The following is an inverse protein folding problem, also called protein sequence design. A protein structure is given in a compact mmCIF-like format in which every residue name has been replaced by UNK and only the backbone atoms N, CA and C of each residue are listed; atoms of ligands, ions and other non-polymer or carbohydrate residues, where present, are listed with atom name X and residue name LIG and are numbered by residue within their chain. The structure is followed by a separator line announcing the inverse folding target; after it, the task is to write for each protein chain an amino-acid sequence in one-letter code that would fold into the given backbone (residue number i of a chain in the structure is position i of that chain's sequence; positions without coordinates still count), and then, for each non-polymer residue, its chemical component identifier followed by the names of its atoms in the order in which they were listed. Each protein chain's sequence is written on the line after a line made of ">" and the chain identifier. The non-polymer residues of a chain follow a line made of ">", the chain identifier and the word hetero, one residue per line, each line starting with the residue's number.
data_IF_626392893217
#
_entry.id   IF_626392893217
#
_cell.length_a   1.000
_cell.length_b   1.000
_cell.length_c   1.000
_cell.angle_alpha   90.00
_cell.angle_beta   90.00
_cell.angle_gamma   90.00
#
_symmetry.space_group_name_H-M   'P 1'
#
loop_
_entity.id
_entity.type
_entity.pdbx_description
1 polymer ?
#
# COMPACT_ATOMS: atom_id res chain seq x y z
N UNK A 1 34.95 -34.61 -25.61
CA UNK A 1 35.17 -33.61 -26.79
C UNK A 1 34.07 -32.31 -26.13
N UNK A 2 34.60 -31.51 -25.82
CA UNK A 2 34.09 -30.27 -24.71
C UNK A 2 34.04 -29.11 -26.04
N UNK A 3 33.26 -28.53 -26.76
CA UNK A 3 33.44 -27.57 -27.55
C UNK A 3 33.13 -26.15 -26.72
N UNK A 4 33.89 -25.05 -26.30
CA UNK A 4 34.46 -23.99 -26.00
C UNK A 4 33.24 -23.13 -26.87
N UNK A 5 32.48 -22.18 -26.58
CA UNK A 5 31.39 -21.17 -27.41
C UNK A 5 32.86 -19.67 -27.63
N UNK A 6 32.33 -19.39 -28.93
CA UNK A 6 33.62 -18.48 -29.37
C UNK A 6 33.14 -17.06 -28.46
N UNK A 7 33.94 -16.07 -28.59
CA UNK A 7 33.89 -14.97 -28.11
C UNK A 7 33.22 -13.86 -29.03
N UNK A 8 32.19 -13.39 -28.46
CA UNK A 8 31.48 -12.26 -29.20
C UNK A 8 32.49 -10.99 -29.25
N UNK A 9 32.09 -10.52 -30.37
CA UNK A 9 32.75 -8.92 -30.87
C UNK A 9 33.09 -8.12 -29.72
N UNK A 10 33.75 -7.75 -29.36
CA UNK A 10 34.43 -6.64 -28.11
C UNK A 10 33.20 -5.26 -28.14
N UNK A 11 33.30 -4.54 -27.05
CA UNK A 11 32.89 -3.23 -26.76
C UNK A 11 33.34 -2.46 -27.40
N UNK A 12 32.64 -1.22 -28.12
CA UNK A 12 33.43 -0.57 -29.11
C UNK A 12 33.96 0.63 -27.42
N UNK A 13 34.51 1.49 -27.94
CA UNK A 13 35.23 2.36 -26.79
C UNK A 13 34.02 3.50 -26.50
N UNK A 14 34.31 3.47 -25.18
CA UNK A 14 32.98 4.77 -24.60
C UNK A 14 33.27 5.93 -25.31
N UNK A 15 32.07 6.94 -25.44
CA UNK A 15 32.09 8.07 -25.49
C UNK A 15 32.53 8.77 -24.54
N UNK A 16 33.35 10.52 -25.10
CA UNK A 16 33.79 11.43 -24.08
C UNK A 16 32.65 11.87 -23.36
N UNK A 17 33.53 12.01 -21.90
CA UNK A 17 32.85 12.72 -21.12
C UNK A 17 32.45 13.93 -21.02
N UNK A 18 30.95 14.21 -21.18
CA UNK A 18 30.73 15.82 -20.61
C UNK A 18 31.52 16.37 -19.78
N UNK A 19 31.79 17.18 -19.54
CA UNK A 19 32.84 18.39 -18.39
C UNK A 19 31.49 18.34 -18.06
N UNK A 20 31.14 18.90 -16.54
CA UNK A 20 30.34 19.75 -16.24
C UNK A 20 29.98 20.97 -16.18
N UNK A 21 28.83 21.61 -16.64
CA UNK A 21 29.02 23.23 -16.73
C UNK A 21 29.20 23.78 -15.27
N UNK A 22 29.68 25.00 -15.23
CA UNK A 22 29.49 25.99 -14.41
C UNK A 22 28.53 26.56 -13.34
N UNK A 23 28.15 26.67 -12.30
CA UNK A 23 26.61 26.58 -11.72
C UNK A 23 26.70 28.67 -12.27
N UNK A 24 25.44 28.90 -12.14
CA UNK A 24 25.25 30.08 -12.58
C UNK A 24 25.57 30.95 -11.45
N UNK A 25 26.33 31.82 -11.40
CA UNK A 25 26.77 33.13 -10.25
C UNK A 25 25.20 33.57 -9.97
N UNK A 26 25.44 33.64 -8.54
CA UNK A 26 24.02 34.32 -7.88
C UNK A 26 24.21 35.85 -7.93
N UNK A 27 23.03 37.00 -7.89
CA UNK A 27 23.31 38.72 -8.01
C UNK A 27 23.77 38.34 -6.62
N UNK A 28 24.34 39.48 -6.14
CA UNK A 28 24.71 40.00 -4.98
C UNK A 28 23.34 41.03 -4.76
N UNK A 29 22.89 41.06 -3.31
CA UNK A 29 21.95 41.79 -3.05
C UNK A 29 21.98 43.36 -3.01
N UNK A 30 20.63 43.67 -3.73
CA UNK A 30 20.35 45.35 -3.39
C UNK A 30 19.53 45.42 -1.65
N UNK A 31 19.96 46.44 -1.41
CA UNK A 31 19.80 46.80 0.13
C UNK A 31 18.36 47.08 0.68
N UNK A 32 17.60 47.57 -0.80
CA UNK A 32 16.28 47.56 -0.55
C UNK A 32 15.10 47.12 -0.90
N UNK A 33 15.04 46.11 -0.36
CA UNK A 33 13.14 45.16 -0.63
C UNK A 33 11.99 45.91 0.15
N UNK A 34 10.38 46.18 0.02
CA UNK A 34 9.91 46.24 1.30
C UNK A 34 9.56 44.38 1.13
N UNK A 35 8.98 44.60 2.21
CA UNK A 35 8.31 43.04 2.73
C UNK A 35 7.02 42.42 1.53
N UNK A 36 7.64 41.13 1.48
CA UNK A 36 6.57 40.47 0.52
C UNK A 36 5.25 39.37 1.84
N UNK A 37 4.18 39.59 1.22
CA UNK A 37 3.19 38.59 1.75
C UNK A 37 3.48 37.28 1.49
N UNK A 38 3.64 36.67 2.72
CA UNK A 38 3.54 35.21 2.94
C UNK A 38 2.67 34.52 1.64
N UNK A 39 3.97 33.11 1.17
CA UNK A 39 3.60 32.58 -0.18
C UNK A 39 2.55 31.36 0.54
N UNK A 40 1.52 31.13 0.39
CA UNK A 40 0.65 30.13 0.54
C UNK A 40 1.26 28.83 -0.02
N UNK A 41 1.11 27.78 1.14
CA UNK A 41 2.09 26.13 1.05
C UNK A 41 0.62 25.75 0.08
N UNK A 42 1.44 24.91 -0.82
CA UNK A 42 0.36 24.28 -1.77
C UNK A 42 0.01 22.87 -1.32
N UNK A 43 -1.30 23.39 -1.45
CA UNK A 43 -2.21 22.15 -0.71
C UNK A 43 -2.20 20.72 -1.36
N UNK A 44 -1.66 20.16 -0.67
CA UNK A 44 -1.31 18.53 -1.21
C UNK A 44 -2.52 17.72 -1.35
N UNK A 45 -2.49 17.94 -3.28
CA UNK A 45 -3.60 17.42 -3.60
C UNK A 45 -3.73 15.74 -3.58
N UNK A 46 -5.12 15.64 -2.93
CA UNK A 46 -5.35 14.23 -2.42
C UNK A 46 -5.74 13.77 -3.75
N UNK A 47 -4.66 12.85 -4.37
CA UNK A 47 -4.57 12.27 -5.52
C UNK A 47 -6.02 11.13 -5.31
N UNK A 48 -7.68 11.64 -5.72
CA UNK A 48 -8.72 10.77 -6.17
C UNK A 48 -7.96 10.09 -7.29
N UNK A 49 -7.56 8.81 -6.43
CA UNK A 49 -7.36 7.16 -7.03
C UNK A 49 -9.06 7.06 -8.15
N UNK A 50 -8.75 7.67 -9.87
CA UNK A 50 -9.72 6.82 -10.74
C UNK A 50 -9.90 5.64 -10.23
N UNK A 51 -11.29 5.65 -10.39
CA UNK A 51 -12.14 4.43 -9.90
C UNK A 51 -11.82 3.46 -11.35
N UNK A 52 -10.52 2.81 -11.37
CA UNK A 52 -10.31 1.62 -11.56
C UNK A 52 -11.70 0.07 -11.43
N UNK A 53 -12.19 0.00 -12.71
CA UNK A 53 -12.98 -0.93 -12.22
C UNK A 53 -13.46 -2.09 -10.81
N UNK A 54 -13.94 -1.11 -10.05
CA UNK A 54 -13.57 -1.72 -8.72
C UNK A 54 -14.26 -3.16 -8.27
N UNK A 55 -13.54 -4.04 -8.16
CA UNK A 55 -13.83 -5.56 -7.75
C UNK A 55 -14.48 -4.97 -6.65
N UNK A 56 -15.11 -6.18 -5.92
CA UNK A 56 -15.83 -6.55 -5.03
C UNK A 56 -14.38 -6.27 -3.01
N UNK A 57 -15.40 -5.24 -2.91
CA UNK A 57 -15.08 -5.06 -1.39
C UNK A 57 -15.67 -5.38 -0.06
N UNK A 58 -14.62 -5.32 0.66
CA UNK A 58 -15.38 -5.28 2.06
C UNK A 58 -15.00 -4.55 3.25
N UNK A 59 -15.34 -4.19 4.18
CA UNK A 59 -15.13 -3.31 5.22
C UNK A 59 -16.32 -3.61 6.36
N UNK A 60 -15.24 -4.01 7.72
CA UNK A 60 -15.80 -4.18 8.97
C UNK A 60 -15.24 -3.08 10.05
N UNK A 61 -16.08 -2.39 10.24
CA UNK A 61 -15.59 -1.15 11.27
C UNK A 61 -16.52 -1.23 13.07
N UNK A 62 -15.50 -0.95 13.65
CA UNK A 62 -15.73 -0.65 15.17
C UNK A 62 -15.82 0.58 15.83
N UNK A 63 -15.60 0.92 16.93
CA UNK A 63 -15.37 2.16 17.58
C UNK A 63 -14.18 2.65 17.42
N UNK A 64 -13.14 1.64 17.24
CA UNK A 64 -11.66 2.05 17.51
C UNK A 64 -10.78 1.02 16.18
N UNK A 65 -11.57 0.18 15.25
CA UNK A 65 -10.65 -0.57 14.20
C UNK A 65 -11.43 -0.89 13.27
N UNK A 66 -10.64 -0.83 12.16
CA UNK A 66 -11.40 -0.86 10.93
C UNK A 66 -10.60 -2.38 10.29
N UNK A 67 -11.01 -3.05 9.35
CA UNK A 67 -10.24 -4.03 8.58
C UNK A 67 -11.32 -3.53 7.24
N UNK A 68 -10.35 -3.16 6.01
CA UNK A 68 -10.55 -3.17 4.46
C UNK A 68 -10.12 -3.82 3.96
N UNK A 69 -10.90 -4.66 3.17
CA UNK A 69 -10.19 -5.34 1.89
C UNK A 69 -10.95 -5.45 0.63
N UNK A 70 -9.83 -4.97 -0.25
CA UNK A 70 -10.04 -3.92 -1.70
C UNK A 70 -8.98 -4.73 -2.95
N UNK A 71 -8.96 -4.00 -4.00
CA UNK A 71 -8.47 -4.27 -4.79
C UNK A 71 -7.08 -3.90 -4.88
N UNK A 72 -6.77 -3.14 -3.83
CA UNK A 72 -5.34 -3.04 -3.31
C UNK A 72 -4.56 -3.94 -2.10
N UNK A 73 -5.75 -4.43 -1.52
CA UNK A 73 -5.21 -5.53 -0.60
C UNK A 73 -5.93 -5.23 0.16
N UNK A 74 -5.30 -5.68 1.72
CA UNK A 74 -6.02 -5.66 3.64
C UNK A 74 -5.51 -4.52 3.97
N UNK A 75 -6.57 -3.79 4.61
CA UNK A 75 -6.16 -2.50 5.57
C UNK A 75 -6.59 -2.55 6.72
N UNK A 76 -6.03 -3.02 8.10
CA UNK A 76 -5.82 -2.90 9.31
C UNK A 76 -5.85 -1.31 9.73
N UNK A 77 -7.43 -0.79 10.53
CA UNK A 77 -6.85 0.17 11.33
C UNK A 77 -7.21 -0.72 13.03
N UNK A 78 -5.98 0.31 13.64
CA UNK A 78 -6.15 -0.55 15.15
C UNK A 78 -5.95 1.10 16.07
N UNK A 79 -6.73 1.29 16.86
CA UNK A 79 -6.87 2.82 17.33
C UNK A 79 -5.99 3.93 16.70
N UNK A 80 -6.56 4.06 15.60
CA UNK A 80 -5.62 5.00 14.74
C UNK A 80 -4.46 5.19 14.60
N UNK A 81 -3.95 3.33 14.45
CA UNK A 81 -2.67 3.17 13.59
C UNK A 81 -3.20 2.57 12.63
N UNK A 82 -3.23 2.67 11.33
CA UNK A 82 -2.99 2.30 9.91
C UNK A 82 -2.00 1.34 9.36
N UNK A 83 -2.45 0.34 8.74
CA UNK A 83 -1.23 -0.47 8.19
C UNK A 83 -1.55 -1.13 7.20
N UNK A 84 -1.28 -1.08 5.94
CA UNK A 84 -1.93 -1.18 4.48
C UNK A 84 -0.86 -2.70 4.22
N UNK A 85 -1.39 -3.64 3.73
CA UNK A 85 -0.36 -4.47 2.95
C UNK A 85 -1.24 -5.09 1.61
N UNK A 86 -0.14 -4.89 0.59
CA UNK A 86 -0.96 -4.95 -1.12
C UNK A 86 -0.76 -6.82 -0.95
N UNK A 87 -1.42 -7.05 -2.27
CA UNK A 87 -1.53 -8.44 -2.23
C UNK A 87 -0.31 -9.28 -2.71
N UNK A 88 0.64 -8.39 -3.65
CA UNK A 88 1.72 -9.31 -3.93
C UNK A 88 2.57 -9.33 -2.20
N UNK A 89 2.49 -8.73 -1.23
CA UNK A 89 3.01 -9.00 0.17
C UNK A 89 2.44 -10.04 0.90
N UNK A 90 1.05 -10.29 1.27
CA UNK A 90 0.07 -10.97 1.70
C UNK A 90 0.45 -12.42 1.12
N UNK A 91 0.89 -13.44 1.95
CA UNK A 91 1.44 -14.67 2.19
C UNK A 91 -0.19 -15.43 2.36
N UNK A 92 -1.02 -14.96 2.77
CA UNK A 92 -2.32 -15.30 3.87
C UNK A 92 -3.16 -14.81 4.14
N UNK A 93 -4.41 -14.59 4.11
CA UNK A 93 -5.26 -13.95 5.11
C UNK A 93 -6.67 -14.58 5.96
N UNK A 94 -6.17 -15.36 7.25
CA UNK A 94 -7.52 -15.60 8.11
C UNK A 94 -8.02 -15.10 8.40
N UNK A 95 -9.31 -16.02 8.53
CA UNK A 95 -10.18 -15.22 9.70
C UNK A 95 -10.83 -16.00 10.49
N UNK A 96 -11.69 -15.85 11.56
CA UNK A 96 -12.33 -16.11 12.53
C UNK A 96 -13.23 -15.60 13.28
N UNK A 97 -13.93 -16.32 14.22
CA UNK A 97 -14.68 -15.24 15.20
C UNK A 97 -13.89 -14.97 16.45
N UNK A 98 -14.05 -14.01 17.07
CA UNK A 98 -13.42 -14.03 18.25
C UNK A 98 -14.01 -15.49 19.58
N UNK A 99 -13.17 -16.19 20.36
CA UNK A 99 -13.97 -16.70 21.10
C UNK A 99 -14.90 -16.96 21.99
N UNK A 100 -15.66 -15.54 22.22
CA UNK A 100 -16.92 -15.00 22.47
C UNK A 100 -18.06 -15.33 21.87
N UNK A 101 -17.72 -15.30 20.14
CA UNK A 101 -18.19 -14.87 18.89
C UNK A 101 -19.04 -13.63 19.15
N UNK A 102 -18.45 -12.26 19.32
CA UNK A 102 -18.87 -10.93 19.22
C UNK A 102 -17.74 -10.33 18.06
N UNK A 103 -17.07 -10.70 18.09
CA UNK A 103 -15.65 -10.11 17.01
C UNK A 103 -15.73 -10.76 15.90
N UNK A 104 -14.75 -10.05 14.89
CA UNK A 104 -14.01 -10.86 13.63
C UNK A 104 -12.64 -10.64 14.08
N UNK A 105 -12.04 -11.41 13.80
CA UNK A 105 -10.89 -11.34 13.89
C UNK A 105 -9.93 -11.91 12.47
N UNK A 106 -9.22 -10.92 11.59
CA UNK A 106 -8.56 -10.76 10.89
C UNK A 106 -7.37 -10.72 10.52
N UNK A 107 -6.54 -11.78 10.21
CA UNK A 107 -5.21 -11.80 10.29
C UNK A 107 -4.74 -11.72 8.79
N UNK A 108 -3.62 -11.07 8.64
CA UNK A 108 -2.18 -10.94 7.30
C UNK A 108 -1.47 -11.95 7.84
N UNK A 109 -0.84 -13.04 7.03
CA UNK A 109 0.73 -13.58 6.79
C UNK A 109 1.14 -12.98 5.85
N UNK A 110 2.47 -12.10 5.89
CA UNK A 110 3.11 -11.09 5.10
C UNK A 110 4.07 -12.33 4.60
N UNK A 111 4.26 -11.97 3.45
CA UNK A 111 5.68 -12.70 2.57
C UNK A 111 6.94 -12.95 3.33
N UNK A 112 7.14 -12.39 4.40
CA UNK A 112 8.36 -12.37 5.11
C UNK A 112 8.21 -13.56 6.61
N UNK A 113 7.15 -14.19 6.51
CA UNK A 113 6.31 -14.95 7.78
C UNK A 113 6.10 -14.26 9.08
N UNK A 114 6.02 -12.57 8.63
CA UNK A 114 5.47 -11.60 10.00
C UNK A 114 3.52 -12.12 10.08
N UNK A 115 3.24 -12.31 11.09
CA UNK A 115 1.73 -12.00 11.34
C UNK A 115 1.49 -10.79 11.85
N UNK A 116 0.09 -10.82 11.17
CA UNK A 116 -0.73 -9.36 11.38
C UNK A 116 -1.96 -9.47 11.56
N UNK A 117 -2.58 -9.18 13.35
CA UNK A 117 -3.89 -9.11 13.70
C UNK A 117 -4.38 -8.50 13.65
N UNK A 118 -6.11 -7.72 13.21
CA UNK A 118 -6.79 -6.79 13.95
C UNK A 118 -8.38 -7.90 14.14
N UNK A 119 -8.71 -6.84 15.26
CA UNK A 119 -10.12 -7.52 15.88
C UNK A 119 -11.10 -6.64 15.60
N UNK A 120 -12.46 -6.43 15.26
CA UNK A 120 -13.56 -5.39 14.66
C UNK A 120 -14.28 -6.27 15.45
N UNK A 121 -14.61 -5.39 16.70
CA UNK A 121 -15.90 -6.34 17.71
C UNK A 121 -17.36 -5.95 16.27
N UNK A 122 -18.35 -6.54 16.41
CA UNK A 122 -19.69 -7.05 15.63
C UNK A 122 -20.76 -6.82 16.56
N UNK A 123 -21.22 -5.31 16.67
CA UNK A 123 -22.63 -4.55 17.08
C UNK A 123 -23.54 -4.29 15.98
N UNK A 124 -24.59 -5.41 16.47
CA UNK A 124 -25.01 -6.80 17.23
C UNK A 124 -24.08 -7.69 16.63
N UNK A 125 -24.27 -8.85 17.57
CA UNK A 125 -23.63 -10.29 17.24
C UNK A 125 -23.92 -10.88 15.93
N UNK A 126 -24.76 -10.38 15.52
CA UNK A 126 -25.63 -10.53 14.14
C UNK A 126 -24.72 -10.46 12.70
N UNK A 127 -23.81 -9.39 12.78
CA UNK A 127 -23.29 -8.57 11.60
C UNK A 127 -22.39 -9.86 11.35
N UNK A 128 -21.69 -10.87 12.24
CA UNK A 128 -20.84 -11.98 11.86
C UNK A 128 -21.49 -12.38 10.93
N UNK A 129 -22.53 -12.93 10.89
CA UNK A 129 -23.43 -14.00 10.16
C UNK A 129 -23.12 -13.30 8.71
N UNK A 130 -23.01 -11.47 8.50
CA UNK A 130 -23.30 -10.86 6.97
C UNK A 130 -21.48 -10.97 6.85
N UNK A 131 -20.72 -10.58 7.78
CA UNK A 131 -19.16 -10.29 7.17
C UNK A 131 -18.65 -11.93 6.85
N UNK A 132 -19.09 -12.81 7.40
CA UNK A 132 -18.31 -14.07 7.04
C UNK A 132 -18.35 -14.61 5.81
N UNK A 133 -19.24 -14.82 5.18
CA UNK A 133 -19.76 -14.62 3.53
C UNK A 133 -18.97 -13.77 2.72
N UNK A 134 -19.48 -12.36 2.84
CA UNK A 134 -18.85 -11.32 2.53
C UNK A 134 -17.50 -11.25 2.51
N UNK A 135 -16.37 -11.24 3.38
CA UNK A 135 -15.18 -11.53 3.11
C UNK A 135 -14.60 -13.09 2.73
N UNK A 136 -15.52 -13.88 2.69
CA UNK A 136 -14.91 -15.24 2.00
C UNK A 136 -15.28 -15.09 0.47
N UNK A 137 -16.12 -14.46 -0.25
CA UNK A 137 -16.17 -13.93 -1.78
C UNK A 137 -15.53 -12.94 -1.77
N UNK A 138 -15.38 -11.92 -1.42
CA UNK A 138 -14.11 -10.49 -1.30
C UNK A 138 -13.09 -11.37 -1.92
N UNK A 139 -12.36 -12.30 -0.67
CA UNK A 139 -10.80 -13.00 -0.88
C UNK A 139 -11.11 -13.64 -2.02
N UNK A 140 -12.07 -14.93 -1.59
CA UNK A 140 -12.17 -15.63 -3.05
C UNK A 140 -11.74 -14.82 -4.57
N UNK A 141 -12.36 -13.84 -4.72
CA UNK A 141 -12.02 -12.99 -6.35
C UNK A 141 -10.78 -12.41 -6.30
N UNK A 142 -9.73 -11.89 -5.06
CA UNK A 142 -8.78 -11.66 -5.30
C UNK A 142 -7.64 -12.25 -5.02
N UNK A 143 -7.63 -13.43 -4.38
CA UNK A 143 -6.87 -14.68 -4.29
C UNK A 143 -7.77 -16.01 -4.07
N UNK A 144 -7.08 -16.45 -5.37
CA UNK A 144 -7.56 -17.17 -6.34
C UNK A 144 -6.96 -18.57 -5.25
N UNK A 145 -7.43 -19.92 -4.55
CA UNK A 145 -7.00 -20.57 -4.04
C UNK A 145 -6.03 -21.50 -4.62
N UNK A 146 -4.90 -21.40 -4.28
CA UNK A 146 -3.42 -22.24 -4.82
C UNK A 146 -3.72 -23.44 -4.70
#
# INVERSE_FOLDING_TARGET
>A
MTQQPPPGPGFGPPPPQYAPAPPPQAPAPSPYAPAQPYAQAPQQQQQQQQPMAAGPDFLAVDKRNAVVVDASGVAFETSGLTVEFRWPEIRGVHYRASPDGKALMVAVVHMDGRFYECVVEARPRTRLQEWFPQLAWVLGHYRPVG
#
